data_IF_171714709212
#
_entry.id   IF_171714709212
#
_cell.length_a   1.000
_cell.length_b   1.000
_cell.length_c   1.000
_cell.angle_alpha   90.00
_cell.angle_beta   90.00
_cell.angle_gamma   90.00
#
_symmetry.space_group_name_H-M   'P 1'
#
loop_
_entity.id
_entity.type
_entity.pdbx_description
1 polymer ?
#
# COMPACT_ATOMS: atom_id res chain seq x y z
N UNK A 1 20.26 20.33 44.07
CA UNK A 1 21.16 20.13 42.85
C UNK A 1 21.03 18.73 42.25
N UNK A 2 20.32 18.63 40.56
CA UNK A 2 20.11 17.37 40.06
C UNK A 2 21.14 16.39 39.68
N UNK A 3 21.86 15.65 40.14
CA UNK A 3 23.28 14.93 39.92
C UNK A 3 23.09 14.49 38.48
N UNK A 4 24.09 15.33 37.79
CA UNK A 4 24.55 15.11 36.41
C UNK A 4 24.49 13.56 35.76
N UNK A 5 24.49 12.53 36.60
CA UNK A 5 23.74 10.82 35.80
C UNK A 5 22.81 10.37 35.51
N UNK A 6 21.89 11.61 36.26
CA UNK A 6 20.10 11.06 35.67
C UNK A 6 20.12 11.99 34.50
N UNK A 7 20.48 13.06 33.89
CA UNK A 7 20.87 14.03 32.60
C UNK A 7 21.19 12.77 31.53
N UNK A 8 22.17 12.40 31.94
CA UNK A 8 22.96 11.23 30.51
C UNK A 8 22.43 9.94 30.57
N UNK A 9 21.64 9.46 31.38
CA UNK A 9 20.84 8.53 31.44
C UNK A 9 19.41 8.42 30.90
N UNK A 10 18.94 9.30 31.32
CA UNK A 10 17.39 9.49 30.46
C UNK A 10 17.67 10.15 28.82
N UNK A 11 18.82 11.24 28.44
CA UNK A 11 19.26 11.03 27.45
C UNK A 11 19.33 9.52 26.26
N UNK A 12 19.87 8.31 26.77
CA UNK A 12 20.14 7.29 26.22
C UNK A 12 18.90 6.77 26.21
N UNK A 13 17.21 6.69 27.28
CA UNK A 13 16.47 6.55 27.19
C UNK A 13 15.28 6.95 26.53
N UNK A 14 15.33 8.16 26.21
CA UNK A 14 14.33 8.85 25.16
C UNK A 14 14.98 8.77 23.77
N UNK A 15 16.15 8.27 23.50
CA UNK A 15 16.42 7.82 22.00
C UNK A 15 16.13 6.19 21.95
N UNK A 16 16.40 5.51 23.00
CA UNK A 16 15.49 4.27 22.46
C UNK A 16 14.10 4.00 22.80
N UNK A 17 13.43 4.69 22.45
CA UNK A 17 12.03 5.26 21.28
C UNK A 17 12.27 4.63 20.14
N UNK A 18 11.21 3.46 19.83
CA UNK A 18 11.44 2.56 18.51
C UNK A 18 11.97 3.45 17.67
N UNK A 19 13.31 3.32 17.54
CA UNK A 19 13.60 4.42 16.36
C UNK A 19 13.24 3.71 14.77
N UNK A 20 12.65 2.67 14.87
CA UNK A 20 12.12 1.81 13.30
C UNK A 20 10.79 2.65 13.46
N UNK A 21 10.53 2.76 14.60
CA UNK A 21 8.89 3.55 14.91
C UNK A 21 8.72 5.06 14.15
N UNK A 22 9.87 5.57 14.50
CA UNK A 22 10.04 6.98 14.19
C UNK A 22 10.39 7.07 12.78
N UNK A 23 11.46 6.48 12.34
CA UNK A 23 11.82 6.21 10.76
C UNK A 23 10.85 5.61 9.91
N UNK A 24 9.46 5.28 10.62
CA UNK A 24 8.09 4.52 9.57
C UNK A 24 7.19 5.72 9.51
N UNK A 25 7.49 6.52 10.14
CA UNK A 25 6.11 8.24 10.75
C UNK A 25 7.10 8.71 9.97
N UNK A 26 8.31 9.31 9.59
CA UNK A 26 9.10 10.29 9.29
C UNK A 26 8.98 9.83 7.53
N UNK A 27 9.16 8.73 7.69
CA UNK A 27 8.75 8.53 5.94
C UNK A 27 7.18 9.10 5.42
N UNK A 28 6.58 8.48 6.07
CA UNK A 28 5.20 8.85 5.93
C UNK A 28 4.63 9.88 5.76
N UNK A 29 5.85 10.81 6.91
CA UNK A 29 5.18 12.03 6.63
C UNK A 29 5.77 13.13 5.54
N UNK A 30 7.11 12.53 5.14
CA UNK A 30 8.03 13.29 4.15
C UNK A 30 7.32 12.76 2.80
N UNK A 31 6.63 11.91 2.47
CA UNK A 31 5.75 11.21 1.55
C UNK A 31 4.82 11.54 1.21
N UNK A 32 3.55 12.53 2.49
CA UNK A 32 2.51 12.93 2.63
C UNK A 32 2.89 14.72 2.36
N UNK A 33 3.52 14.84 2.37
CA UNK A 33 4.42 16.41 2.64
C UNK A 33 4.73 16.45 0.81
N UNK A 34 5.36 15.71 0.23
CA UNK A 34 5.66 15.64 -1.16
C UNK A 34 4.86 15.41 -2.03
N UNK A 35 3.30 14.81 -1.46
CA UNK A 35 2.28 14.47 -2.12
C UNK A 35 1.16 15.45 -2.18
N UNK A 36 1.41 16.35 -0.74
CA UNK A 36 1.14 17.89 -1.05
C UNK A 36 1.96 19.24 -1.47
N UNK A 37 3.02 18.67 -1.69
CA UNK A 37 3.66 19.71 -2.62
C UNK A 37 3.59 19.58 -3.90
N UNK A 38 3.65 17.83 -4.43
CA UNK A 38 3.15 17.84 -5.73
C UNK A 38 1.78 18.56 -6.37
N UNK A 39 0.86 18.20 -5.44
CA UNK A 39 -0.26 18.99 -5.61
C UNK A 39 -0.49 20.50 -5.47
N UNK A 40 0.40 21.30 -5.03
CA UNK A 40 0.34 22.82 -4.77
C UNK A 40 0.01 22.91 -3.72
N UNK A 41 -0.75 21.67 -2.74
CA UNK A 41 -1.34 22.12 -1.49
C UNK A 41 -2.74 22.42 -2.22
N UNK A 42 -3.55 21.40 -3.21
CA UNK A 42 -5.04 21.78 -3.17
C UNK A 42 -5.17 20.33 -2.56
N UNK A 43 -6.23 20.48 -1.68
CA UNK A 43 -6.85 19.62 -1.82
C UNK A 43 -7.75 18.29 -2.42
N UNK A 44 -8.71 19.42 -2.61
CA UNK A 44 -9.65 18.43 -4.08
C UNK A 44 -8.35 18.12 -5.05
N UNK A 45 -7.57 18.61 -5.53
CA UNK A 45 -6.20 17.81 -6.40
C UNK A 45 -5.38 16.68 -6.20
N UNK A 46 -5.64 16.64 -5.13
CA UNK A 46 -5.37 14.94 -4.05
C UNK A 46 -6.16 14.41 -3.76
N UNK A 47 -7.79 14.48 -3.46
CA UNK A 47 -8.77 13.72 -3.02
C UNK A 47 -9.44 13.21 -5.05
N UNK A 48 -9.26 13.66 -5.45
CA UNK A 48 -9.36 13.60 -7.32
C UNK A 48 -8.60 12.37 -7.76
N UNK A 49 -6.90 12.59 -7.52
CA UNK A 49 -5.86 11.74 -7.41
C UNK A 49 -6.16 10.25 -6.61
N UNK A 50 -6.38 10.38 -5.15
CA UNK A 50 -7.15 9.60 -4.65
C UNK A 50 -8.19 8.33 -5.14
N UNK A 51 -9.04 9.30 -5.49
CA UNK A 51 -10.22 8.70 -6.13
C UNK A 51 -10.12 7.88 -7.59
N UNK A 52 -9.15 8.90 -8.46
CA UNK A 52 -8.75 7.90 -9.64
C UNK A 52 -8.06 7.14 -9.35
N UNK A 53 -6.84 6.45 -8.39
CA UNK A 53 -6.09 5.27 -7.94
C UNK A 53 -7.15 4.24 -7.61
N UNK A 54 -8.49 4.98 -6.27
CA UNK A 54 -9.11 3.55 -5.85
C UNK A 54 -10.05 3.09 -6.73
N UNK A 55 -10.24 3.95 -8.47
CA UNK A 55 -11.04 3.47 -9.33
C UNK A 55 -10.12 2.30 -10.28
N UNK A 56 -9.27 2.78 -10.31
CA UNK A 56 -7.96 2.29 -11.15
C UNK A 56 -7.62 0.35 -10.37
N UNK A 57 -7.38 0.86 -9.14
CA UNK A 57 -7.16 -0.32 -8.48
C UNK A 57 -8.93 -1.40 -8.63
N UNK A 58 -10.03 -0.76 -8.42
CA UNK A 58 -11.06 -1.49 -8.34
C UNK A 58 -11.41 -1.91 -10.04
N UNK A 59 -10.69 -1.38 -10.99
CA UNK A 59 -11.41 -1.80 -12.67
C UNK A 59 -10.10 -2.78 -12.52
N UNK A 60 -8.80 -3.07 -12.02
CA UNK A 60 -7.80 -3.77 -11.90
C UNK A 60 -8.05 -5.14 -11.71
N UNK A 61 -9.06 -5.04 -9.86
CA UNK A 61 -9.12 -6.31 -9.42
C UNK A 61 -10.29 -6.83 -10.16
N UNK A 62 -11.62 -6.10 -10.97
CA UNK A 62 -12.42 -6.84 -11.72
C UNK A 62 -11.93 -7.28 -12.91
N UNK A 63 -10.68 -6.87 -13.70
CA UNK A 63 -10.29 -7.37 -14.75
C UNK A 63 -9.13 -8.32 -14.81
N UNK A 64 -8.64 -9.08 -13.57
CA UNK A 64 -8.24 -9.60 -13.05
C UNK A 64 -9.23 -10.87 -12.29
N UNK A 65 -10.07 -10.79 -11.95
CA UNK A 65 -11.44 -11.64 -11.82
C UNK A 65 -11.92 -12.17 -13.13
N UNK A 66 -12.09 -11.15 -13.96
CA UNK A 66 -12.41 -11.64 -15.26
C UNK A 66 -11.76 -12.29 -15.99
N UNK A 67 -10.30 -12.63 -15.98
CA UNK A 67 -9.30 -13.42 -16.70
C UNK A 67 -9.73 -14.10 -15.99
N UNK A 68 -9.46 -14.71 -14.50
CA UNK A 68 -9.79 -15.75 -14.06
C UNK A 68 -10.77 -16.80 -14.14
N UNK A 69 -12.00 -16.08 -14.60
CA UNK A 69 -13.15 -17.02 -14.78
C UNK A 69 -13.30 -17.23 -15.96
N UNK A 70 -12.25 -16.63 -17.34
CA UNK A 70 -12.41 -16.64 -18.30
C UNK A 70 -11.50 -18.05 -18.68
N UNK A 71 -9.77 -17.95 -18.39
CA UNK A 71 -9.39 -19.32 -17.99
C UNK A 71 -9.86 -20.35 -17.59
N UNK A 72 -10.31 -20.21 -16.12
CA UNK A 72 -11.25 -21.36 -15.63
C UNK A 72 -12.01 -22.22 -16.91
N UNK A 73 -13.13 -21.08 -17.42
CA UNK A 73 -14.19 -21.63 -18.67
C UNK A 73 -13.32 -22.43 -19.59
N UNK A 74 -12.28 -21.69 -20.35
CA UNK A 74 -11.65 -22.56 -21.54
C UNK A 74 -10.96 -23.87 -20.83
N UNK A 75 -10.70 -23.59 -19.43
CA UNK A 75 -9.99 -24.99 -19.22
C UNK A 75 -11.21 -26.25 -19.09
N UNK A 76 -12.19 -25.70 -18.67
CA UNK A 76 -13.47 -26.75 -18.80
C UNK A 76 -13.90 -27.03 -19.88
N UNK A 77 -13.65 -26.25 -20.98
CA UNK A 77 -14.35 -26.32 -22.69
C UNK A 77 -13.43 -27.52 -22.67
N UNK A 78 -11.69 -27.37 -22.46
CA UNK A 78 -10.53 -28.21 -23.51
C UNK A 78 -10.66 -29.61 -22.62
N UNK A 79 -11.20 -29.64 -21.35
CA UNK A 79 -11.77 -30.40 -20.47
C UNK A 79 -12.78 -31.59 -21.20
N UNK A 80 -13.56 -30.94 -21.66
CA UNK A 80 -14.87 -31.58 -22.66
C UNK A 80 -14.54 -32.06 -23.49
N UNK A 81 -14.12 -31.31 -24.38
CA UNK A 81 -12.87 -31.89 -25.54
C UNK A 81 -12.08 -33.03 -25.33
N UNK A 82 -11.18 -32.78 -24.45
CA UNK A 82 -10.37 -34.09 -24.29
C UNK A 82 -11.03 -35.67 -23.65
N UNK A 83 -12.32 -35.35 -23.39
CA UNK A 83 -13.64 -36.47 -22.57
C UNK A 83 -14.06 -36.74 -23.56
N UNK A 84 -14.50 -35.92 -24.59
CA UNK A 84 -15.20 -36.49 -25.79
C UNK A 84 -14.48 -37.61 -26.91
N UNK A 85 -13.07 -36.88 -27.08
CA UNK A 85 -12.19 -37.83 -28.00
C UNK A 85 -11.60 -39.02 -27.17
N UNK A 86 -11.73 -39.37 -25.98
CA UNK A 86 -11.40 -40.29 -25.59
C UNK A 86 -12.82 -41.40 -25.05
N UNK A 87 -14.01 -40.96 -25.54
CA UNK A 87 -14.91 -41.40 -25.38
C UNK A 87 -14.90 -42.48 -26.77
#
# INVERSE_FOLDING_TARGET
MKTAREIHNGNKNRLNLPLHKLFGWSVRLILSGFCWSLYGGSLLAWFIGLWLVKELITDVIRFAWGCLVSILSFAVVVGIIIWLLIL
#
